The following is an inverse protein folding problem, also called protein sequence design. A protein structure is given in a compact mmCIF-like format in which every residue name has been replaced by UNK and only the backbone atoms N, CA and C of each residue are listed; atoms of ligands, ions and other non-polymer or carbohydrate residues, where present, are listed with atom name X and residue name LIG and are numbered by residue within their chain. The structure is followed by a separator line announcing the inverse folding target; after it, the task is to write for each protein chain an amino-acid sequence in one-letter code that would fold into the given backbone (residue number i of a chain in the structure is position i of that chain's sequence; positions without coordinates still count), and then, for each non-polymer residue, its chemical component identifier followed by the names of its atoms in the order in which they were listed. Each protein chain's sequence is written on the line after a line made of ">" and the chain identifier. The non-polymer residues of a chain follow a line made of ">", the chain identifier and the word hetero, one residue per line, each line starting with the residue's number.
data_IF_240448461919
#
_entry.id   IF_240448461919
#
_cell.length_a   1.000
_cell.length_b   1.000
_cell.length_c   1.000
_cell.angle_alpha   90.00
_cell.angle_beta   90.00
_cell.angle_gamma   90.00
#
_symmetry.space_group_name_H-M   'P 1'
#
loop_
_entity.id
_entity.type
_entity.pdbx_description
1 polymer ?
#
# COMPACT_ATOMS: atom_id res chain seq x y z
N UNK A 1 -16.33 10.07 6.86
CA UNK A 1 -15.33 9.61 7.62
C UNK A 1 -14.65 10.85 8.44
N UNK A 2 -14.16 11.06 9.68
CA UNK A 2 -13.32 11.99 10.19
C UNK A 2 -12.22 11.20 10.16
N UNK A 3 -11.02 11.61 9.64
CA UNK A 3 -9.82 11.26 9.85
C UNK A 3 -8.83 11.61 11.15
N UNK A 4 -7.70 11.39 11.61
CA UNK A 4 -7.28 11.65 12.05
C UNK A 4 -6.53 13.08 11.85
N UNK A 5 -6.01 12.96 11.11
CA UNK A 5 -5.60 13.82 10.42
C UNK A 5 -6.61 15.53 10.45
N UNK A 6 -7.74 15.29 10.08
CA UNK A 6 -8.71 16.35 10.35
C UNK A 6 -9.27 16.65 11.71
N UNK A 7 -8.93 15.88 12.60
CA UNK A 7 -9.41 16.01 14.03
C UNK A 7 -7.87 16.65 14.80
N UNK A 8 -6.99 16.96 14.01
CA UNK A 8 -5.44 17.86 14.35
C UNK A 8 -4.89 18.63 13.60
N UNK A 9 -6.14 19.23 12.78
CA UNK A 9 -6.54 19.95 11.52
C UNK A 9 -4.94 20.24 10.74
N UNK A 10 -4.87 18.83 10.56
CA UNK A 10 -3.47 18.52 9.52
C UNK A 10 -3.68 17.90 8.30
N UNK A 11 -3.33 17.42 7.27
CA UNK A 11 -3.19 16.99 5.51
C UNK A 11 -3.01 15.50 6.13
N UNK A 12 -3.63 14.66 5.45
CA UNK A 12 -3.42 12.87 5.65
C UNK A 12 -2.73 12.81 4.18
N UNK A 13 -1.22 12.09 4.87
CA UNK A 13 -0.36 11.90 3.69
C UNK A 13 -0.51 10.54 4.07
N UNK A 14 -0.58 9.60 2.12
CA UNK A 14 0.01 8.09 2.23
C UNK A 14 1.06 8.22 1.71
N UNK A 15 2.09 7.32 2.31
CA UNK A 15 3.58 6.73 1.89
C UNK A 15 3.42 5.65 0.70
N UNK A 16 3.60 5.45 -0.61
CA UNK A 16 3.83 4.27 -0.90
C UNK A 16 5.31 4.16 -1.96
N UNK A 17 4.90 3.12 -2.43
CA UNK A 17 6.35 2.55 -3.18
C UNK A 17 5.92 2.24 -5.10
N UNK A 18 6.32 3.10 -6.35
CA UNK A 18 6.70 2.27 -7.42
C UNK A 18 7.92 2.56 -7.93
N UNK A 19 8.50 1.41 -8.45
CA UNK A 19 8.04 -0.12 -8.25
C UNK A 19 7.97 -0.69 -7.15
N UNK A 20 7.24 -1.55 -6.97
CA UNK A 20 6.65 -2.66 -5.88
C UNK A 20 8.10 -2.68 -5.40
N UNK A 21 8.24 -3.03 -4.07
CA UNK A 21 9.58 -3.77 -3.45
C UNK A 21 9.88 -4.68 -4.03
N UNK A 22 9.17 -5.86 -3.71
CA UNK A 22 9.58 -7.23 -4.56
C UNK A 22 10.09 -7.28 -5.86
N UNK A 23 9.42 -6.49 -6.28
CA UNK A 23 10.69 -6.40 -7.79
C UNK A 23 11.69 -6.00 -8.24
N UNK A 24 12.41 -5.28 -6.96
CA UNK A 24 13.32 -4.64 -7.38
C UNK A 24 14.47 -5.55 -6.11
N UNK A 25 14.42 -6.17 -5.05
CA UNK A 25 14.54 -7.23 -4.36
C UNK A 25 14.72 -8.51 -4.84
N UNK A 26 14.21 -8.57 -5.59
CA UNK A 26 14.49 -10.45 -6.12
C UNK A 26 13.95 -10.02 -7.50
N UNK A 27 14.71 -9.91 -8.38
CA UNK A 27 14.94 -10.14 -9.68
C UNK A 27 14.40 -11.71 -10.61
N UNK A 28 14.80 -12.58 -9.70
CA UNK A 28 14.53 -14.15 -10.28
C UNK A 28 13.74 -14.83 -9.76
N UNK A 29 12.38 -13.99 -8.55
CA UNK A 29 11.50 -15.02 -8.89
C UNK A 29 10.05 -14.50 -8.17
N UNK A 30 9.39 -14.98 -8.66
CA UNK A 30 8.05 -14.53 -9.11
C UNK A 30 7.18 -13.11 -8.80
N UNK A 31 7.55 -12.42 -10.13
CA UNK A 31 6.75 -10.89 -10.64
C UNK A 31 5.61 -11.18 -10.07
N UNK A 32 5.44 -10.02 -8.78
CA UNK A 32 4.28 -9.87 -7.97
C UNK A 32 3.18 -9.52 -8.68
N UNK A 33 1.98 -10.82 -8.95
CA UNK A 33 0.82 -9.61 -9.75
C UNK A 33 0.35 -8.63 -9.08
N UNK A 34 -0.07 -7.26 -9.64
CA UNK A 34 -0.46 -6.10 -8.81
C UNK A 34 -1.81 -6.66 -8.74
N UNK A 35 -2.89 -5.71 -8.18
CA UNK A 35 -4.28 -6.12 -7.81
C UNK A 35 -4.82 -4.91 -8.32
N UNK A 36 -4.12 -3.79 -8.54
CA UNK A 36 -4.90 -2.43 -9.13
C UNK A 36 -3.45 -1.83 -9.80
N UNK A 37 -3.84 -1.00 -10.58
CA UNK A 37 -2.58 0.26 -11.29
C UNK A 37 -2.63 1.53 -10.33
N UNK A 38 -1.83 1.83 -10.40
CA UNK A 38 -1.42 3.01 -9.48
C UNK A 38 -2.12 4.46 -9.78
N UNK A 39 -2.83 4.19 -10.98
CA UNK A 39 -4.47 5.47 -11.38
C UNK A 39 -5.08 4.70 -10.66
N UNK A 40 -5.71 3.33 -10.39
CA UNK A 40 -6.80 2.72 -9.75
C UNK A 40 -6.45 3.41 -8.24
N UNK A 41 -5.06 2.67 -7.79
CA UNK A 41 -5.24 3.47 -6.41
C UNK A 41 -5.33 4.88 -6.12
N UNK A 42 -4.83 6.13 -6.86
CA UNK A 42 -5.04 7.45 -6.50
C UNK A 42 -6.51 7.80 -6.34
N UNK A 43 -7.52 7.06 -7.41
CA UNK A 43 -9.15 7.04 -7.36
C UNK A 43 -9.41 7.16 -5.97
N UNK A 44 -9.04 5.74 -6.00
CA UNK A 44 -9.55 4.67 -4.51
C UNK A 44 -8.70 5.74 -3.11
N UNK A 45 -7.78 6.35 -3.15
CA UNK A 45 -7.71 7.30 -2.13
C UNK A 45 -8.01 8.64 -2.05
N UNK A 46 -8.64 8.95 -2.83
CA UNK A 46 -9.39 10.70 -3.43
C UNK A 46 -10.34 10.11 -3.06
N UNK A 47 -11.36 9.16 -3.31
CA UNK A 47 -12.65 8.30 -3.03
C UNK A 47 -12.70 8.72 -0.87
N UNK A 48 -11.59 8.18 -0.86
CA UNK A 48 -11.19 7.89 0.64
C UNK A 48 -11.05 9.41 1.73
N UNK A 49 -10.64 10.91 0.63
CA UNK A 49 -10.54 11.77 1.26
C UNK A 49 -9.26 12.16 1.56
N UNK A 50 -7.83 11.06 0.95
CA UNK A 50 -6.62 11.50 1.39
C UNK A 50 -6.32 12.52 0.69
N UNK A 51 -5.36 13.60 1.45
CA UNK A 51 -5.23 14.54 0.63
C UNK A 51 -4.03 14.39 -0.07
N UNK A 52 -2.80 13.79 0.40
CA UNK A 52 -1.57 13.52 -0.53
C UNK A 52 -1.44 12.25 -0.57
N UNK A 53 -0.55 11.40 -1.88
CA UNK A 53 0.14 10.36 -2.00
C UNK A 53 1.07 10.93 -2.16
N UNK A 54 2.61 10.34 -1.56
CA UNK A 54 3.22 10.24 -2.58
C UNK A 54 4.35 8.79 -2.49
N UNK A 55 4.32 8.54 -4.17
CA UNK A 55 4.79 7.00 -4.61
C UNK A 55 6.42 7.71 -4.21
N UNK A 56 7.14 6.82 -3.67
CA UNK A 56 8.60 7.12 -3.33
C UNK A 56 9.39 5.89 -4.35
N UNK A 57 10.09 6.27 -5.03
CA UNK A 57 10.73 5.25 -6.51
C UNK A 57 11.82 4.12 -5.60
N UNK A 58 11.06 3.19 -4.99
CA UNK A 58 11.89 2.32 -4.81
C UNK A 58 13.29 1.49 -5.75
N UNK A 59 14.86 1.65 -5.06
CA UNK A 59 15.63 1.74 -5.73
C UNK A 59 16.50 1.17 -4.74
N UNK A 60 18.09 0.78 -5.41
CA UNK A 60 18.70 0.23 -4.85
C UNK A 60 19.54 0.88 -3.61
N UNK A 61 19.31 2.45 -3.93
CA UNK A 61 19.90 3.27 -2.97
C UNK A 61 18.93 3.80 -1.75
N UNK A 62 17.29 3.46 -2.26
CA UNK A 62 16.54 3.88 -0.85
C UNK A 62 16.60 2.58 -0.19
N UNK A 63 16.61 0.72 -0.76
CA UNK A 63 16.62 -0.37 0.07
C UNK A 63 17.91 -0.33 0.57
N UNK A 64 19.35 0.46 0.81
CA UNK A 64 20.08 0.58 2.11
C UNK A 64 19.79 1.46 2.66
N UNK A 65 18.56 2.36 2.95
CA UNK A 65 18.47 3.17 4.44
C UNK A 65 18.12 2.11 5.39
N UNK A 66 18.57 2.67 6.70
CA UNK A 66 18.33 1.88 7.30
C UNK A 66 16.66 2.50 7.88
N UNK A 67 15.39 1.36 8.74
CA UNK A 67 14.68 2.60 9.31
C UNK A 67 14.93 3.67 10.00
N UNK A 68 15.47 4.01 10.72
CA UNK A 68 16.19 5.39 11.56
C UNK A 68 16.20 6.87 10.41
N UNK A 69 17.01 6.38 9.24
CA UNK A 69 17.44 6.82 8.47
C UNK A 69 16.49 7.58 7.48
N UNK A 70 15.76 6.41 7.45
CA UNK A 70 14.15 6.82 6.59
C UNK A 70 13.25 7.64 7.53
N UNK A 71 13.05 7.41 8.64
CA UNK A 71 12.04 8.33 9.38
C UNK A 71 12.72 9.52 9.21
N UNK A 72 13.79 9.64 9.69
CA UNK A 72 14.85 11.46 9.96
C UNK A 72 15.02 11.82 8.87
N UNK A 73 15.54 11.21 7.67
CA UNK A 73 16.10 11.67 6.66
C UNK A 73 14.72 12.31 5.42
N UNK A 74 13.61 11.24 5.54
CA UNK A 74 12.94 11.21 4.67
C UNK A 74 11.48 11.93 5.08
N UNK A 75 11.18 11.14 5.96
CA UNK A 75 10.10 11.19 6.86
C UNK A 75 9.91 12.39 7.48
N UNK A 76 10.65 12.90 8.29
CA UNK A 76 10.45 13.92 9.32
C UNK A 76 11.13 14.94 8.88
N UNK A 77 12.25 15.34 8.22
CA UNK A 77 12.64 16.04 7.48
C UNK A 77 11.91 16.75 6.52
N UNK A 78 10.86 16.45 5.64
CA UNK A 78 10.19 16.83 4.59
C UNK A 78 8.73 16.58 5.31
N UNK A 79 8.23 15.93 5.98
CA UNK A 79 6.87 15.96 6.18
C UNK A 79 6.69 16.52 7.43
N UNK A 80 7.25 16.41 8.70
CA UNK A 80 7.42 16.35 9.93
C UNK A 80 6.12 16.08 10.43
N UNK A 81 5.54 14.84 10.72
CA UNK A 81 4.43 14.37 10.84
C UNK A 81 4.50 14.47 12.43
N UNK A 82 2.99 14.93 12.37
CA UNK A 82 2.87 15.03 13.45
C UNK A 82 2.16 13.45 14.01
N UNK A 83 1.73 12.54 13.56
CA UNK A 83 1.13 11.33 13.83
C UNK A 83 1.15 10.49 12.97
N UNK A 84 1.74 9.06 13.00
CA UNK A 84 1.91 7.84 12.09
C UNK A 84 1.08 6.65 12.58
N UNK A 85 0.63 6.27 11.13
CA UNK A 85 -0.28 5.14 11.38
C UNK A 85 0.58 3.96 10.67
N UNK A 86 0.27 2.80 11.18
CA UNK A 86 0.81 1.64 10.39
C UNK A 86 0.58 0.33 10.44
N UNK A 87 0.58 -0.80 10.18
CA UNK A 87 -0.23 -2.00 10.27
C UNK A 87 1.19 -2.42 11.07
N UNK A 88 0.45 -3.63 11.63
CA UNK A 88 1.50 -4.03 12.90
C UNK A 88 2.19 -5.13 12.45
N UNK A 89 2.01 -5.78 10.70
CA UNK A 89 3.02 -6.28 10.16
C UNK A 89 3.92 -5.57 8.88
N UNK A 90 3.87 -4.35 9.21
CA UNK A 90 4.20 -3.73 8.93
C UNK A 90 6.06 -3.84 9.11
N UNK A 91 6.88 -3.26 7.82
CA UNK A 91 8.24 -3.55 7.74
C UNK A 91 8.87 -2.88 6.94
N UNK A 92 10.17 -1.74 7.15
CA UNK A 92 10.71 -0.97 6.46
C UNK A 92 12.38 -1.20 6.96
N UNK A 93 13.03 -0.03 6.07
CA UNK A 93 14.45 0.02 6.35
C UNK A 93 15.50 -1.14 5.89
N UNK A 94 16.64 -0.90 5.43
CA UNK A 94 17.67 -2.00 5.24
C UNK A 94 17.63 -3.43 5.97
N UNK A 95 17.18 -4.39 4.89
CA UNK A 95 16.60 -5.40 6.14
C UNK A 95 15.93 -5.48 7.26
N UNK A 96 14.68 -5.05 6.88
CA UNK A 96 13.87 -4.66 7.91
C UNK A 96 14.12 -4.47 9.21
N UNK A 97 15.22 -3.79 9.16
CA UNK A 97 16.02 -2.94 10.64
C UNK A 97 14.38 -2.14 11.27
N UNK A 98 13.39 -1.95 10.66
CA UNK A 98 12.29 -1.20 11.38
C UNK A 98 10.81 -2.04 11.49
N UNK A 99 10.33 -2.15 12.45
CA UNK A 99 9.14 -2.50 12.35
C UNK A 99 8.03 -1.97 13.46
N UNK A 100 7.11 -2.60 13.62
CA UNK A 100 6.07 -1.83 15.37
C UNK A 100 6.95 -1.33 16.40
N UNK A 101 7.50 -2.27 16.62
CA UNK A 101 8.46 -2.22 17.86
C UNK A 101 9.32 -0.68 18.00
N UNK A 102 10.06 -0.93 16.70
CA UNK A 102 10.77 -0.19 16.47
C UNK A 102 10.32 1.41 16.66
N UNK A 103 8.83 1.50 15.51
CA UNK A 103 8.24 2.74 15.37
C UNK A 103 7.74 3.09 16.49
N UNK A 104 7.53 2.24 17.75
CA UNK A 104 6.97 2.74 18.93
C UNK A 104 7.67 3.20 20.01
N UNK A 105 9.12 2.58 19.59
CA UNK A 105 10.40 3.77 20.57
C UNK A 105 10.92 4.59 19.85
N UNK A 106 10.73 4.95 18.59
CA UNK A 106 11.46 5.92 17.43
C UNK A 106 9.92 7.38 17.96
N UNK A 107 8.80 6.65 18.04
CA UNK A 107 7.37 8.20 18.03
C UNK A 107 7.58 8.37 19.14
N UNK A 108 7.43 7.41 20.06
CA UNK A 108 7.55 8.28 21.51
C UNK A 108 9.18 9.15 22.39
N UNK A 109 10.13 8.74 21.72
CA UNK A 109 11.79 9.46 21.72
C UNK A 109 11.45 10.78 21.41
N UNK A 110 10.41 10.70 20.26
CA UNK A 110 10.40 12.50 19.24
C UNK A 110 9.01 12.81 19.45
N UNK A 111 8.34 12.60 20.50
CA UNK A 111 7.08 13.45 19.94
C UNK A 111 5.98 12.71 19.19
N UNK A 112 5.87 12.03 18.33
CA UNK A 112 5.22 11.80 17.59
C UNK A 112 4.02 10.93 18.30
N UNK A 113 3.17 10.89 17.48
CA UNK A 113 1.66 10.19 17.91
C UNK A 113 1.65 8.75 17.17
N UNK A 114 1.61 7.93 17.47
CA UNK A 114 1.58 6.49 16.48
C UNK A 114 -0.34 5.72 17.02
N UNK A 115 0.20 4.97 16.05
CA UNK A 115 -1.41 4.07 15.66
C UNK A 115 -0.71 2.80 15.25
N UNK A 116 -0.91 2.02 15.80
CA UNK A 116 -0.59 0.16 15.09
C UNK A 116 -1.48 -0.43 15.02
N UNK A 117 -2.31 -0.51 13.70
CA UNK A 117 -3.62 -1.16 13.62
C UNK A 117 -3.42 -2.58 13.28
N UNK A 118 -3.98 -3.08 14.00
CA UNK A 118 -4.11 -4.87 13.37
C UNK A 118 -4.45 -5.57 12.24
N UNK A 119 -4.13 -6.36 11.71
CA UNK A 119 -4.94 -7.12 10.54
C UNK A 119 -6.69 -7.54 10.97
N UNK A 120 -6.89 -6.96 9.54
CA UNK A 120 -8.47 -7.38 9.71
C UNK A 120 -8.84 -8.76 8.97
N UNK A 121 -9.09 -9.55 10.00
CA UNK A 121 -9.55 -11.02 9.63
C UNK A 121 -10.68 -11.37 9.56
N UNK A 122 -11.38 -12.15 8.65
CA UNK A 122 -13.08 -12.40 8.25
C UNK A 122 -13.12 -14.35 8.30
N UNK A 123 -13.77 -14.71 9.27
CA UNK A 123 -13.77 -16.35 9.10
C UNK A 123 -12.62 -17.00 9.29
N UNK A 124 -11.61 -16.76 10.04
CA UNK A 124 -10.16 -17.22 10.14
C UNK A 124 -9.51 -16.98 8.83
N UNK A 125 -9.42 -15.91 7.94
CA UNK A 125 -8.40 -15.62 7.07
C UNK A 125 -8.20 -13.94 7.19
N UNK A 126 -6.50 -13.87 6.77
CA UNK A 126 -6.38 -12.50 6.99
C UNK A 126 -6.34 -11.63 5.71
N UNK A 127 -7.27 -10.33 5.67
CA UNK A 127 -7.59 -9.62 4.31
C UNK A 127 -6.56 -8.86 3.88
N UNK A 128 -5.58 -9.66 3.07
CA UNK A 128 -4.63 -9.22 2.81
C UNK A 128 -4.28 -9.14 0.88
N UNK A 129 -3.03 -8.42 0.59
CA UNK A 129 -2.73 -8.53 -0.85
C UNK A 129 -2.68 -9.66 -1.25
N UNK A 130 -1.83 -11.22 -0.36
CA UNK A 130 -1.27 -12.11 -0.84
C UNK A 130 -2.82 -12.76 -0.75
N UNK A 131 -3.58 -13.25 0.05
CA UNK A 131 -4.84 -13.62 -0.24
C UNK A 131 -5.84 -13.32 -1.13
N UNK A 132 -6.15 -11.88 -1.58
CA UNK A 132 -6.68 -11.72 -2.41
C UNK A 132 -6.14 -12.24 -4.09
N UNK A 133 -4.74 -11.99 -3.83
CA UNK A 133 -3.88 -12.43 -5.00
C UNK A 133 -4.55 -13.96 -5.00
N UNK A 134 -4.48 -14.62 -4.34
CA UNK A 134 -4.80 -16.17 -4.44
C UNK A 134 -6.07 -16.55 -4.92
N UNK A 135 -7.28 -15.48 -4.50
CA UNK A 135 -8.40 -15.25 -4.56
C UNK A 135 -9.00 -15.43 -5.94
N UNK A 136 -7.79 -14.54 -6.71
CA UNK A 136 -7.84 -14.05 -7.90
C UNK A 136 -7.71 -14.75 -8.96
N UNK A 137 -6.39 -15.65 -8.85
CA UNK A 137 -5.54 -16.73 -9.45
C UNK A 137 -6.58 -17.53 -9.46
N UNK A 138 -7.64 -18.23 -8.42
CA UNK A 138 -7.94 -19.26 -7.87
C UNK A 138 -9.59 -18.74 -8.40
N UNK A 139 -9.76 -17.91 -9.55
CA UNK A 139 -11.02 -17.62 -9.70
C UNK A 139 -12.08 -17.31 -8.84
N UNK A 140 -11.77 -17.02 -7.71
CA UNK A 140 -12.54 -17.10 -6.37
C UNK A 140 -13.34 -15.35 -6.56
N UNK A 141 -13.61 -14.89 -7.85
CA UNK A 141 -14.07 -13.64 -7.66
C UNK A 141 -14.89 -12.72 -7.13
N UNK A 142 -15.78 -13.40 -6.67
CA UNK A 142 -16.82 -12.61 -5.49
C UNK A 142 -16.30 -12.52 -4.15
N UNK A 143 -15.54 -13.86 -4.15
CA UNK A 143 -14.73 -13.25 -2.48
C UNK A 143 -13.78 -12.34 -2.16
N UNK A 144 -12.96 -12.21 -3.89
CA UNK A 144 -11.87 -11.71 -3.60
C UNK A 144 -12.75 -9.81 -3.84
N UNK A 145 -13.26 -9.50 -4.28
CA UNK A 145 -14.13 -8.36 -4.26
C UNK A 145 -14.91 -7.98 -3.17
N UNK A 146 -15.39 -9.10 -2.67
CA UNK A 146 -15.79 -8.68 -0.46
C UNK A 146 -14.50 -8.26 -0.17
N UNK A 147 -13.63 -9.28 0.03
CA UNK A 147 -12.15 -8.87 0.54
C UNK A 147 -11.54 -7.37 0.54
N UNK A 148 -11.64 -7.29 -1.20
CA UNK A 148 -10.82 -6.26 -1.61
C UNK A 148 -12.13 -4.08 -1.48
N UNK A 149 -13.76 -4.99 -1.10
CA UNK A 149 -14.21 -3.50 -0.85
C UNK A 149 -14.44 -2.98 -2.07
N UNK A 150 -13.79 -3.60 -3.41
CA UNK A 150 -14.52 -2.75 -4.91
C UNK A 150 -14.42 -3.99 -5.59
N UNK A 151 -14.87 -3.73 -6.77
CA UNK A 151 -14.76 -4.60 -8.19
C UNK A 151 -13.35 -5.11 -8.38
N UNK A 152 -12.44 -5.80 -8.55
CA UNK A 152 -11.72 -6.30 -9.19
C UNK A 152 -12.07 -5.82 -10.71
N UNK A 153 -11.10 -5.69 -11.16
CA UNK A 153 -11.01 -5.32 -13.10
C UNK A 153 -9.82 -4.58 -13.46
N UNK A 154 -9.68 -4.12 -14.75
CA UNK A 154 -8.67 -3.80 -14.94
C UNK A 154 -9.26 -2.48 -16.75
N UNK A 155 -8.18 -1.52 -16.41
CA UNK A 155 -8.51 -0.57 -17.86
C UNK A 155 -7.42 -0.89 -18.89
N UNK A 156 -8.24 -1.24 -20.04
CA UNK A 156 -7.04 -1.86 -21.27
C UNK A 156 -7.64 -0.77 -22.45
N UNK A 157 -6.80 -0.64 -23.48
CA UNK A 157 -7.39 -0.02 -24.74
C UNK A 157 -7.86 -1.11 -25.62
N UNK A 158 -8.92 -1.06 -25.67
CA UNK A 158 -9.30 -1.68 -26.81
C UNK A 158 -9.28 -1.87 -28.36
N UNK A 159 -8.18 -2.84 -28.69
CA UNK A 159 -7.87 -2.75 -30.24
C UNK A 159 -8.51 -3.93 -30.86
N UNK A 160 -8.17 -4.17 -32.23
CA UNK A 160 -9.04 -4.74 -33.51
C UNK A 160 -8.63 -6.19 -33.37
N UNK A 161 -9.73 -7.25 -33.05
CA UNK A 161 -9.04 -8.72 -32.52
C UNK A 161 -9.83 -9.39 -33.97
N UNK A 162 -10.37 -10.72 -33.55
CA UNK A 162 -10.51 -11.37 -34.63
C UNK A 162 -11.89 -11.75 -35.14
N UNK A 163 -12.58 -10.32 -34.95
CA UNK A 163 -13.63 -9.96 -35.50
C UNK A 163 -15.09 -10.73 -35.50
N UNK A 164 -14.75 -11.58 -34.41
CA UNK A 164 -16.14 -12.49 -33.71
C UNK A 164 -17.37 -11.45 -33.30
N UNK A 165 -17.13 -10.52 -32.55
CA UNK A 165 -18.61 -9.78 -32.21
C UNK A 165 -18.92 -9.01 -32.87
N UNK A 166 -18.73 -9.05 -34.58
CA UNK A 166 -19.79 -8.44 -35.68
C UNK A 166 -20.80 -9.19 -35.99
N UNK A 167 -21.09 -10.66 -35.43
CA UNK A 167 -22.01 -11.38 -35.53
C UNK A 167 -22.71 -11.85 -34.51
N UNK A 168 -22.64 -11.70 -33.52
CA UNK A 168 -23.20 -12.12 -32.29
C UNK A 168 -24.49 -10.61 -32.15
N UNK A 169 -25.72 -11.00 -32.07
CA UNK A 169 -26.92 -10.34 -31.71
C UNK A 169 -27.07 -11.05 -30.34
#
# INVERSE_FOLDING_TARGET
>A
VQTIARSMGAISIVITFDPHPRHVINKDHDNIKLIMSIEKKIEIFRDHNIDKLIVLDFNKSLMKISAEQFLDKIIVQYLNPKYIVAGSNHSFGYNRSGDSEFLIEYCKKNNIGLEIVNPITDSNSTISSTNIRKLITSGYIRRANYELGSIFGFSAKVVRGSGRGKGLK
#
